data_IF_828642258796
#
_entry.id   IF_828642258796
#
_cell.length_a   1.000
_cell.length_b   1.000
_cell.length_c   1.000
_cell.angle_alpha   90.00
_cell.angle_beta   90.00
_cell.angle_gamma   90.00
#
_symmetry.space_group_name_H-M   'P 1'
#
loop_
_entity.id
_entity.type
_entity.pdbx_description
1 polymer ?
#
# COMPACT_ATOMS: atom_id res chain seq x y z
N UNK A 1 12.85 -18.94 -6.58
CA UNK A 1 11.38 -19.59 -6.77
C UNK A 1 10.86 -18.52 -5.68
N UNK A 2 9.90 -17.60 -5.89
CA UNK A 2 9.03 -17.14 -4.90
C UNK A 2 8.76 -17.45 -4.04
N UNK A 3 8.16 -16.79 -2.55
CA UNK A 3 7.91 -17.84 -1.19
C UNK A 3 6.40 -17.77 -1.63
N UNK A 4 5.98 -19.22 -0.89
CA UNK A 4 4.52 -19.25 -0.77
C UNK A 4 3.64 -19.10 -0.20
N UNK A 5 3.93 -17.96 1.34
CA UNK A 5 3.37 -17.41 1.44
C UNK A 5 3.40 -15.97 1.02
N UNK A 6 4.17 -15.50 0.07
CA UNK A 6 3.94 -14.14 -0.93
C UNK A 6 2.56 -14.22 -1.56
N UNK A 7 3.12 -15.46 -2.26
CA UNK A 7 1.96 -16.04 -3.34
C UNK A 7 0.80 -16.04 -2.74
N UNK A 8 0.33 -16.59 -1.71
CA UNK A 8 -0.72 -16.55 -0.84
C UNK A 8 -1.07 -15.27 -0.43
N UNK A 9 -0.35 -14.35 -0.24
CA UNK A 9 -0.72 -13.19 0.73
C UNK A 9 -1.29 -12.13 -1.01
N UNK A 10 -0.94 -12.15 -2.20
CA UNK A 10 -1.17 -11.90 -2.58
C UNK A 10 -2.40 -11.93 -3.79
N UNK A 11 -2.58 -13.67 -3.75
CA UNK A 11 -3.98 -14.40 -3.66
C UNK A 11 -4.86 -13.44 -3.11
N UNK A 12 -4.92 -13.53 -1.37
CA UNK A 12 -5.61 -12.62 -0.59
C UNK A 12 -6.19 -10.73 -1.49
N UNK A 13 -4.69 -10.14 -1.38
CA UNK A 13 -5.13 -9.16 -1.55
C UNK A 13 -5.89 -8.93 -2.80
N UNK A 14 -6.43 -9.51 -3.78
CA UNK A 14 -6.17 -9.45 -5.03
C UNK A 14 -7.91 -10.17 -5.16
N UNK A 15 -8.03 -11.35 -4.45
CA UNK A 15 -9.23 -12.08 -4.96
C UNK A 15 -10.27 -11.60 -3.35
N UNK A 16 -10.41 -11.24 -2.49
CA UNK A 16 -10.86 -10.93 -1.23
C UNK A 16 -10.96 -9.70 -1.04
N UNK A 17 -9.71 -8.79 -0.97
CA UNK A 17 -9.72 -7.60 -0.06
C UNK A 17 -10.42 -6.44 -1.19
N UNK A 18 -9.76 -6.62 -2.41
CA UNK A 18 -10.56 -5.75 -3.67
C UNK A 18 -11.19 -6.28 -4.31
N UNK A 19 -11.20 -8.13 -5.00
CA UNK A 19 -12.20 -8.52 -5.79
C UNK A 19 -11.45 -8.31 -7.13
N UNK A 20 -10.26 -8.12 -7.45
CA UNK A 20 -9.65 -7.86 -8.70
C UNK A 20 -10.74 -8.84 -10.01
N UNK A 21 -11.64 -7.58 -10.99
CA UNK A 21 -11.99 -8.44 -12.15
C UNK A 21 -11.56 -8.54 -13.12
N UNK A 22 -12.04 -9.12 -14.36
CA UNK A 22 -11.42 -9.04 -15.60
C UNK A 22 -11.73 -7.62 -16.14
N UNK A 23 -10.96 -6.84 -16.75
CA UNK A 23 -11.28 -5.42 -17.07
C UNK A 23 -10.66 -4.28 -16.16
N UNK A 24 -10.47 -4.62 -14.93
CA UNK A 24 -10.47 -3.54 -13.58
C UNK A 24 -9.07 -3.22 -14.08
N UNK A 25 -8.80 -1.66 -13.76
CA UNK A 25 -7.87 -0.73 -14.02
C UNK A 25 -7.24 -0.44 -12.47
N UNK A 26 -6.49 -1.59 -12.62
CA UNK A 26 -6.05 -1.60 -10.96
C UNK A 26 -4.04 -1.03 -10.98
N UNK A 27 -4.32 0.43 -9.49
CA UNK A 27 -3.62 1.07 -9.07
C UNK A 27 -2.32 0.19 -8.41
N UNK A 28 -1.38 -0.44 -8.53
CA UNK A 28 -0.28 -0.95 -7.31
C UNK A 28 0.64 -0.05 -7.30
N UNK A 29 0.81 0.76 -5.85
CA UNK A 29 1.68 1.43 -4.91
C UNK A 29 2.70 0.78 -4.60
N UNK A 30 4.18 0.79 -4.35
CA UNK A 30 4.60 -0.27 -4.18
C UNK A 30 6.29 0.38 -3.29
N UNK A 31 6.97 0.40 -2.35
CA UNK A 31 8.63 0.55 -2.43
C UNK A 31 9.32 -0.74 -2.24
N UNK A 32 10.54 -0.49 -2.29
CA UNK A 32 12.10 -1.46 -2.88
C UNK A 32 11.59 -2.49 -2.16
N UNK A 33 11.43 -2.65 -0.29
CA UNK A 33 11.13 -4.26 0.14
C UNK A 33 10.06 -4.67 -0.19
N UNK A 34 8.97 -4.20 -0.41
CA UNK A 34 7.44 -4.71 -0.68
C UNK A 34 7.78 -5.09 -2.18
N UNK A 35 8.74 -4.69 -3.16
CA UNK A 35 8.08 -5.08 -4.65
C UNK A 35 8.58 -6.60 -4.63
N UNK A 36 8.74 -7.42 -4.37
CA UNK A 36 8.40 -8.99 -3.86
C UNK A 36 6.77 -9.11 -3.83
N UNK A 37 6.10 -8.67 -3.20
CA UNK A 37 4.73 -8.94 -3.69
C UNK A 37 4.13 -8.14 -4.60
N UNK A 38 4.87 -6.75 -4.62
CA UNK A 38 3.88 -6.06 -5.78
C UNK A 38 3.85 -6.95 -7.05
N UNK A 39 5.37 -7.54 -6.89
CA UNK A 39 5.53 -8.99 -8.75
C UNK A 39 4.62 -9.82 -8.53
N UNK A 40 4.05 -10.45 -7.45
CA UNK A 40 3.35 -11.23 -7.38
C UNK A 40 1.67 -11.16 -7.56
N UNK A 41 1.24 -9.52 -7.08
CA UNK A 41 0.26 -8.97 -7.18
C UNK A 41 -0.51 -8.62 -8.64
N UNK A 42 0.85 -7.96 -9.23
CA UNK A 42 0.63 -7.78 -10.64
C UNK A 42 0.21 -8.83 -11.46
N UNK A 43 1.01 -10.03 -11.49
CA UNK A 43 1.10 -11.27 -11.82
C UNK A 43 -0.45 -11.62 -11.99
N UNK A 44 -0.49 -11.88 -11.02
CA UNK A 44 -2.03 -12.20 -10.57
C UNK A 44 -2.90 -11.34 -11.18
N UNK A 45 -3.32 -9.91 -11.09
CA UNK A 45 -3.66 -9.04 -11.55
C UNK A 45 -3.82 -9.22 -13.39
N UNK A 46 -2.81 -9.29 -13.90
CA UNK A 46 -2.78 -9.92 -15.57
C UNK A 46 -3.05 -11.44 -15.44
N UNK A 47 -3.34 -12.20 -15.04
CA UNK A 47 -3.98 -13.43 -15.27
C UNK A 47 -5.45 -13.93 -15.00
N UNK A 48 -6.03 -12.01 -14.11
CA UNK A 48 -7.49 -11.71 -14.33
C UNK A 48 -8.06 -11.27 -15.45
N UNK A 49 -7.46 -10.78 -16.54
CA UNK A 49 -7.51 -9.87 -17.24
C UNK A 49 -7.72 -8.40 -17.08
N UNK A 50 -7.11 -8.37 -15.54
CA UNK A 50 -7.14 -6.76 -15.27
C UNK A 50 -6.03 -5.85 -16.10
N UNK A 51 -5.94 -4.93 -15.59
CA UNK A 51 -5.13 -3.66 -16.55
C UNK A 51 -3.96 -3.24 -15.34
N UNK A 52 -3.44 -4.00 -14.38
CA UNK A 52 -2.37 -3.25 -13.78
C UNK A 52 -1.83 -2.08 -13.75
N UNK A 53 -1.40 -0.87 -12.90
CA UNK A 53 -0.35 -0.04 -13.26
C UNK A 53 0.41 -0.09 -11.93
N UNK A 54 1.73 -0.06 -12.19
CA UNK A 54 2.90 0.51 -11.05
C UNK A 54 2.95 1.78 -10.48
N UNK A 55 2.83 2.35 -9.54
CA UNK A 55 4.32 2.76 -9.13
C UNK A 55 5.12 3.02 -8.14
N UNK A 56 5.88 3.29 -8.01
CA UNK A 56 7.17 3.24 -7.30
C UNK A 56 7.25 4.10 -6.34
N UNK A 57 7.52 3.88 -5.06
CA UNK A 57 8.46 5.60 -3.98
C UNK A 57 9.36 4.75 -3.51
N UNK A 58 10.13 6.13 -3.66
CA UNK A 58 11.46 5.41 -2.62
C UNK A 58 11.47 6.62 -1.61
N UNK A 59 11.33 6.40 -0.30
CA UNK A 59 11.46 7.12 1.26
C UNK A 59 12.48 8.37 1.08
N UNK A 60 13.62 7.99 0.33
CA UNK A 60 14.55 9.02 0.50
C UNK A 60 14.15 10.40 0.19
N UNK A 61 13.61 9.92 -1.96
CA UNK A 61 13.17 11.07 -2.68
C UNK A 61 11.77 12.27 -1.65
N UNK A 62 11.21 11.33 -0.56
CA UNK A 62 10.29 12.08 0.26
C UNK A 62 11.02 12.86 1.04
N UNK A 63 12.15 12.52 1.56
CA UNK A 63 12.59 13.62 2.51
C UNK A 63 13.48 14.66 2.03
N UNK A 64 14.12 14.55 0.71
CA UNK A 64 14.48 15.30 0.13
C UNK A 64 13.43 16.40 -0.39
N UNK A 65 12.22 16.27 -0.76
CA UNK A 65 11.49 16.70 -0.96
C UNK A 65 10.45 18.10 -0.16
N UNK A 66 10.33 17.34 1.18
CA UNK A 66 10.63 18.11 2.24
C UNK A 66 11.00 18.92 2.57
N UNK A 67 12.30 18.90 2.74
CA UNK A 67 13.79 19.29 2.97
C UNK A 67 13.74 20.25 2.15
N UNK A 68 13.55 20.09 0.83
CA UNK A 68 14.10 21.53 -0.01
C UNK A 68 13.00 22.23 -0.89
N UNK A 69 11.69 21.52 -0.76
CA UNK A 69 10.85 22.40 -1.65
C UNK A 69 10.53 23.80 -0.92
N UNK A 70 9.47 24.35 -2.20
CA UNK A 70 9.21 25.59 -1.46
C UNK A 70 7.93 25.72 -1.48
N UNK A 71 7.61 26.93 -0.58
CA UNK A 71 5.98 26.35 -0.65
C UNK A 71 5.19 26.40 -1.44
N UNK A 72 5.43 27.04 -2.80
CA UNK A 72 4.30 26.94 -3.88
C UNK A 72 4.53 25.36 -4.61
N UNK A 73 5.92 24.50 -4.06
CA UNK A 73 5.98 23.06 -4.58
C UNK A 73 5.31 22.41 -4.08
N UNK A 74 4.88 22.73 -2.28
CA UNK A 74 4.55 21.74 -1.13
C UNK A 74 2.91 22.02 -1.61
N UNK A 75 2.58 23.35 -1.70
CA UNK A 75 0.80 23.69 -1.99
C UNK A 75 0.57 22.79 -3.64
N UNK A 76 1.12 22.75 -4.84
CA UNK A 76 1.10 22.28 -6.07
C UNK A 76 -0.04 21.19 -5.78
N UNK A 77 -0.91 20.74 -6.31
CA UNK A 77 -1.66 19.42 -6.24
C UNK A 77 -0.94 18.83 -7.27
N UNK A 78 -0.82 17.40 -7.05
CA UNK A 78 0.13 16.67 -7.46
C UNK A 78 -0.66 15.68 -8.63
N UNK A 79 -1.16 16.32 -9.77
CA UNK A 79 -1.86 16.15 -10.87
C UNK A 79 -1.39 15.08 -11.84
N UNK A 80 -0.72 14.27 -11.80
CA UNK A 80 -0.32 12.96 -12.00
C UNK A 80 -0.90 11.80 -11.24
N UNK A 81 -0.63 12.09 -9.81
CA UNK A 81 -1.58 11.16 -8.72
C UNK A 81 -3.06 11.54 -8.83
N UNK A 82 -3.31 12.50 -9.11
CA UNK A 82 -4.57 12.93 -9.26
C UNK A 82 -5.41 12.20 -10.70
N UNK A 83 -4.56 12.15 -11.96
CA UNK A 83 -5.02 11.51 -13.11
C UNK A 83 -5.07 9.70 -12.49
N UNK A 84 -3.95 9.38 -11.84
CA UNK A 84 -4.03 7.92 -11.75
C UNK A 84 -5.35 7.60 -10.36
N UNK A 85 -5.92 8.39 -9.57
CA UNK A 85 -6.26 8.05 -9.14
C UNK A 85 -8.21 8.11 -9.36
N UNK A 86 -7.90 8.99 -10.60
CA UNK A 86 -9.50 8.79 -11.13
C UNK A 86 -9.29 7.71 -12.19
N UNK A 87 -7.89 7.67 -12.99
CA UNK A 87 -8.23 6.17 -14.13
C UNK A 87 -8.40 4.63 -13.12
N UNK A 88 -7.80 4.81 -11.98
CA UNK A 88 -7.64 3.17 -11.34
C UNK A 88 -9.57 3.24 -10.65
N UNK A 89 -9.72 1.92 -10.71
CA UNK A 89 -11.13 1.18 -10.28
C UNK A 89 -10.49 0.46 -9.23
N UNK A 90 -9.53 0.20 -8.60
CA UNK A 90 -9.06 -0.27 -7.53
C UNK A 90 -7.82 0.10 -6.93
N UNK A 91 -7.55 -0.18 -5.86
CA UNK A 91 -6.15 0.79 -5.05
C UNK A 91 -5.32 -0.61 -4.50
N UNK A 92 -4.81 -0.96 -4.84
CA UNK A 92 -3.38 -2.04 -3.74
C UNK A 92 -2.43 -1.30 -3.31
N UNK A 93 -2.11 -0.56 -1.93
CA UNK A 93 -0.66 0.11 -1.43
C UNK A 93 -0.18 -1.32 -0.79
N UNK A 94 1.16 -1.23 -0.98
CA UNK A 94 1.94 -2.30 -0.20
C UNK A 94 3.32 -1.28 0.15
N UNK A 95 3.20 -1.35 1.41
CA UNK A 95 4.09 -0.26 2.16
C UNK A 95 4.97 -1.20 3.01
N UNK A 96 6.32 -0.78 2.94
CA UNK A 96 7.67 -1.43 4.26
C UNK A 96 8.38 -0.43 4.52
N UNK A 97 8.36 -0.38 5.98
CA UNK A 97 9.26 0.87 6.47
C UNK A 97 10.60 0.32 6.23
N UNK A 98 11.55 1.73 5.65
CA UNK A 98 12.68 1.30 5.18
C UNK A 98 13.36 2.02 6.42
N UNK A 99 13.18 2.99 6.83
CA UNK A 99 13.56 3.80 7.77
C UNK A 99 12.21 4.53 8.24
N UNK A 100 11.73 4.25 9.47
CA UNK A 100 10.69 4.83 10.10
C UNK A 100 10.26 6.18 10.92
N UNK A 101 11.81 6.84 10.83
CA UNK A 101 12.24 8.22 11.38
C UNK A 101 12.78 8.88 10.27
N UNK A 102 12.55 8.67 9.21
CA UNK A 102 13.16 9.44 7.63
C UNK A 102 12.73 10.53 7.72
N UNK A 103 11.79 10.90 8.21
CA UNK A 103 10.86 12.71 7.96
C UNK A 103 10.75 13.49 9.67
N UNK A 104 10.96 12.59 11.07
CA UNK A 104 11.25 13.52 12.06
C UNK A 104 12.08 14.42 12.38
N UNK A 105 12.73 14.87 11.48
CA UNK A 105 13.27 16.15 11.32
C UNK A 105 12.97 17.26 10.38
N UNK A 106 11.82 16.52 9.76
CA UNK A 106 11.09 17.59 9.10
C UNK A 106 9.95 18.27 9.78
N UNK A 107 9.89 19.57 9.41
CA UNK A 107 8.98 20.89 10.45
C UNK A 107 7.42 20.24 9.51
N UNK A 108 6.37 19.86 10.56
CA UNK A 108 5.28 19.58 10.46
C UNK A 108 4.28 20.32 9.61
N UNK A 109 4.68 21.29 9.67
CA UNK A 109 3.66 22.37 9.16
C UNK A 109 4.11 21.95 7.03
N UNK A 110 5.47 21.86 6.69
CA UNK A 110 5.59 21.02 5.26
C UNK A 110 4.73 20.14 5.13
N UNK A 111 4.71 18.90 6.08
CA UNK A 111 3.68 17.92 6.04
C UNK A 111 2.66 18.20 5.94
N UNK A 112 1.74 18.82 6.49
CA UNK A 112 0.26 19.46 6.27
C UNK A 112 -0.10 19.96 5.32
N UNK A 113 0.87 21.01 5.11
CA UNK A 113 0.49 21.82 3.51
C UNK A 113 0.49 20.76 2.34
N UNK A 114 0.91 19.34 2.22
CA UNK A 114 1.47 18.62 1.47
C UNK A 114 0.09 17.47 1.43
N UNK A 115 -0.83 17.15 2.45
CA UNK A 115 -1.48 16.38 2.56
C UNK A 115 -2.96 17.34 1.96
N UNK A 116 -2.84 18.41 2.48
CA UNK A 116 -3.49 19.13 2.08
C UNK A 116 -4.08 19.46 0.75
N UNK A 117 -2.70 19.13 0.35
CA UNK A 117 -2.91 19.62 -1.00
C UNK A 117 -2.99 18.20 -1.98
N UNK A 118 -3.13 17.16 -1.47
CA UNK A 118 -2.91 15.73 -2.04
C UNK A 118 -3.91 15.37 -1.21
N UNK A 119 -5.28 16.07 -0.44
CA UNK A 119 -6.58 15.28 0.21
C UNK A 119 -7.38 15.02 -1.21
N UNK A 120 -7.74 15.54 -2.37
CA UNK A 120 -8.81 15.01 -3.30
C UNK A 120 -8.29 13.22 -3.72
N UNK A 121 -7.17 13.03 -3.91
CA UNK A 121 -6.80 12.15 -4.12
C UNK A 121 -7.05 10.92 -2.99
N UNK A 122 -7.17 11.24 -1.74
CA UNK A 122 -7.09 10.44 -0.57
C UNK A 122 -9.21 10.46 -0.69
N UNK A 123 -9.60 11.66 -1.22
CA UNK A 123 -10.78 11.12 -1.33
C UNK A 123 -11.46 10.27 -2.47
N UNK A 124 -10.82 10.43 -3.92
CA UNK A 124 -11.09 9.81 -4.67
C UNK A 124 -11.22 8.26 -4.35
N UNK A 125 -9.78 7.78 -3.56
CA UNK A 125 -9.10 6.59 -3.28
C UNK A 125 -10.19 5.68 -2.34
N UNK A 126 -11.01 6.38 -1.02
CA UNK A 126 -11.66 5.78 0.17
C UNK A 126 -13.41 5.65 -1.22
N UNK A 127 -13.78 5.79 -2.10
CA UNK A 127 -14.87 5.65 -2.77
C UNK A 127 -14.67 4.75 -3.41
N UNK A 128 -13.91 3.86 -3.93
CA UNK A 128 -13.34 2.47 -4.91
C UNK A 128 -12.53 1.44 -3.46
N UNK A 129 -12.81 0.39 -3.76
CA UNK A 129 -12.46 -0.31 -3.27
C UNK A 129 -10.63 -0.21 -3.45
N UNK A 130 -10.52 -0.35 -1.85
CA UNK A 130 -8.64 -0.30 -1.67
C UNK A 130 -8.62 -1.18 -0.57
N UNK A 131 -7.49 -1.26 -0.58
CA UNK A 131 -6.64 -2.33 0.11
C UNK A 131 -4.64 -1.10 0.63
N UNK A 132 -4.56 -1.27 1.74
CA UNK A 132 -2.91 -1.18 2.29
C UNK A 132 -2.80 -2.42 3.33
N UNK A 133 -1.67 -3.13 2.92
CA UNK A 133 -0.88 -3.74 3.65
C UNK A 133 0.31 -3.21 3.94
N UNK A 134 1.03 -3.41 5.31
CA UNK A 134 2.98 -3.70 5.28
C UNK A 134 3.10 -4.66 4.95
N UNK A 135 4.39 -4.90 4.25
CA UNK A 135 5.26 -5.79 4.38
C UNK A 135 6.56 -6.25 5.20
N UNK A 136 7.03 -7.04 5.86
CA UNK A 136 7.89 -7.01 6.87
C UNK A 136 8.87 -6.38 6.42
N UNK A 137 9.65 -5.75 6.95
CA UNK A 137 10.96 -4.71 6.54
C UNK A 137 12.12 -5.01 8.65
N UNK A 138 13.60 -5.24 8.15
CA UNK A 138 14.43 -4.66 9.23
C UNK A 138 14.15 -3.83 9.70
N UNK A 139 13.39 -2.98 9.18
CA UNK A 139 13.54 -1.37 10.32
C UNK A 139 12.10 -1.64 10.75
N UNK A 140 11.37 -2.23 10.74
CA UNK A 140 10.02 -2.60 11.43
C UNK A 140 10.33 -4.06 12.57
N UNK A 141 11.62 -4.83 12.26
CA UNK A 141 11.94 -5.65 13.14
C UNK A 141 12.65 -5.31 14.19
N UNK A 142 13.47 -4.38 13.78
CA UNK A 142 14.43 -3.30 14.70
C UNK A 142 13.72 -2.45 15.88
N UNK A 143 12.56 -2.34 15.30
CA UNK A 143 11.51 -1.38 16.10
C UNK A 143 11.08 -1.60 16.80
N UNK A 144 10.64 -3.63 16.52
CA UNK A 144 9.67 -4.61 17.22
C UNK A 144 10.26 -4.78 18.41
N UNK A 145 11.79 -4.58 18.49
CA UNK A 145 12.96 -5.64 19.05
C UNK A 145 12.85 -6.92 18.96
N UNK A 146 12.82 -7.17 17.97
CA UNK A 146 12.88 -8.87 17.54
C UNK A 146 13.49 -9.07 16.29
N UNK A 147 13.40 -10.63 15.62
CA UNK A 147 13.96 -10.86 14.52
C UNK A 147 13.36 -10.20 13.45
N UNK A 148 13.51 -10.22 11.85
CA UNK A 148 13.12 -10.46 10.36
C UNK A 148 12.35 -11.58 10.89
N UNK A 149 12.72 -12.90 10.84
CA UNK A 149 12.49 -13.93 10.89
C UNK A 149 10.83 -14.18 11.94
N UNK A 150 10.97 -13.60 12.76
CA UNK A 150 10.13 -13.73 13.91
C UNK A 150 9.29 -12.78 13.46
N UNK A 151 9.19 -11.75 12.49
CA UNK A 151 8.25 -10.73 12.74
C UNK A 151 7.78 -11.00 11.35
N UNK A 152 8.44 -11.84 10.21
CA UNK A 152 7.81 -12.47 9.29
C UNK A 152 6.56 -13.56 9.54
N UNK A 153 6.80 -14.05 10.55
CA UNK A 153 5.86 -15.47 10.88
C UNK A 153 4.81 -15.24 11.69
N UNK A 154 4.99 -13.99 12.71
CA UNK A 154 3.94 -13.65 12.96
C UNK A 154 3.01 -12.43 12.06
N UNK A 155 4.04 -11.91 10.72
CA UNK A 155 2.89 -11.25 10.19
C UNK A 155 2.35 -12.31 9.03
N UNK A 156 2.68 -13.10 8.77
CA UNK A 156 2.34 -14.10 7.68
C UNK A 156 0.96 -14.79 8.53
N UNK A 157 1.43 -15.47 9.69
CA UNK A 157 0.37 -15.99 10.96
C UNK A 157 -1.11 -14.77 10.72
N UNK A 158 -0.76 -13.41 10.82
CA UNK A 158 -1.79 -12.87 10.86
C UNK A 158 -2.58 -12.82 9.74
N UNK A 159 -2.15 -12.37 8.57
CA UNK A 159 -2.38 -12.09 7.22
C UNK A 159 -2.85 -13.17 6.34
N UNK A 160 -2.41 -14.52 6.80
CA UNK A 160 -2.72 -15.31 6.10
C UNK A 160 -4.01 -16.43 6.46
N UNK A 161 -5.11 -15.59 7.24
CA UNK A 161 -6.07 -16.16 7.93
C UNK A 161 -6.95 -16.38 6.68
N UNK A 162 -8.41 -17.38 7.30
CA UNK A 162 -9.86 -17.74 6.51
C UNK A 162 -10.31 -16.45 6.48
N UNK A 163 -10.12 -14.95 5.69
CA UNK A 163 -10.70 -14.31 5.56
C UNK A 163 -12.20 -14.29 5.58
N UNK A 164 -12.75 -15.36 4.58
CA UNK A 164 -13.82 -16.12 4.65
C UNK A 164 -14.85 -15.71 5.65
N UNK A 165 -14.30 -16.88 6.31
CA UNK A 165 -15.11 -17.13 7.84
C UNK A 165 -15.11 -15.80 8.81
N UNK A 166 -13.96 -15.06 8.45
CA UNK A 166 -13.49 -13.85 9.52
C UNK A 166 -14.82 -13.17 9.35
N UNK A 167 -15.02 -12.93 8.05
CA UNK A 167 -15.59 -11.83 7.19
C UNK A 167 -17.30 -12.31 7.59
N UNK A 168 -17.61 -13.87 7.51
CA UNK A 168 -19.38 -14.05 8.21
C UNK A 168 -19.28 -13.95 9.33
N UNK A 169 -18.21 -13.78 10.04
CA UNK A 169 -18.42 -13.35 11.66
C UNK A 169 -18.79 -12.41 11.60
N UNK A 170 -18.06 -11.09 11.20
CA UNK A 170 -18.16 -9.92 11.17
C UNK A 170 -19.36 -8.90 10.67
N UNK A 171 -20.05 -9.33 9.29
CA UNK A 171 -21.75 -9.48 9.19
C UNK A 171 -22.35 -10.05 10.14
N UNK A 172 -22.10 -10.84 10.72
CA UNK A 172 -23.05 -11.31 12.05
C UNK A 172 -22.70 -10.10 13.34
N UNK A 173 -21.94 -9.61 13.49
CA UNK A 173 -21.90 -8.33 14.62
C UNK A 173 -22.45 -7.21 14.08
N UNK A 174 -22.30 -7.20 12.93
CA UNK A 174 -23.29 -5.95 11.94
C UNK A 174 -24.26 -6.09 11.92
N UNK A 175 -25.01 -6.85 11.88
CA UNK A 175 -26.02 -7.22 12.17
C UNK A 175 -27.33 -6.64 13.90
N UNK A 176 -26.29 -6.95 14.43
CA UNK A 176 -26.91 -6.90 15.82
C UNK A 176 -26.63 -5.39 16.33
#
# INVERSE_FOLDING_TARGET
>A
MVDKKVSKLASILTDYSVNVKKGDKVLISANQDAWILAKEVYKLCLKKGAFPHTVYSQGDLDYFFYKNASQAQLQKKPEISLFLANWADKFIRLYSANNSRSLSNIDPKKLMITAKSSEPIKKIMLKKPWILTEFPSQSMAQSAGISLDELEDIYFKACLQDWSKIGKTLTKLKAK
#
